data_IF_747832638513
#
_entry.id   IF_747832638513
#
_cell.length_a   1.000
_cell.length_b   1.000
_cell.length_c   1.000
_cell.angle_alpha   90.00
_cell.angle_beta   90.00
_cell.angle_gamma   90.00
#
_symmetry.space_group_name_H-M   'P 1'
#
loop_
_entity.id
_entity.type
_entity.pdbx_description
1 polymer ?
#
# COMPACT_ATOMS: atom_id res chain seq x y z
N UNK A 1 13.07 6.77 -10.69
CA UNK A 1 13.00 6.09 -9.40
C UNK A 1 11.72 5.82 -9.13
N UNK A 2 11.03 4.43 -9.08
CA UNK A 2 9.52 4.52 -9.13
C UNK A 2 8.83 4.74 -7.56
N UNK A 3 7.82 5.79 -8.23
CA UNK A 3 6.90 5.96 -7.01
C UNK A 3 6.14 5.00 -6.96
N UNK A 4 5.48 5.39 -5.27
CA UNK A 4 4.30 4.38 -5.42
C UNK A 4 3.14 4.83 -4.36
N UNK A 5 2.02 4.74 -4.09
CA UNK A 5 1.04 5.45 -3.32
C UNK A 5 0.60 4.07 -2.76
N UNK A 6 0.11 3.62 -1.25
CA UNK A 6 -0.52 2.43 -0.92
C UNK A 6 -1.75 3.21 0.31
N UNK A 7 -2.84 2.58 0.02
CA UNK A 7 -4.21 2.87 0.58
C UNK A 7 -4.47 1.44 1.19
N UNK A 8 -4.14 1.37 2.53
CA UNK A 8 -5.07 0.53 3.41
C UNK A 8 -5.97 0.39 3.93
N UNK A 9 -6.66 0.14 3.32
CA UNK A 9 -8.52 0.36 3.96
C UNK A 9 -9.17 -1.80 4.52
N UNK A 10 -10.15 -2.32 5.02
CA UNK A 10 -10.40 -2.77 5.95
C UNK A 10 -10.51 -2.57 7.73
N UNK A 11 -9.77 -4.15 8.15
CA UNK A 11 -8.92 -3.83 9.50
C UNK A 11 -7.58 -3.80 9.99
N UNK A 12 -7.38 -3.82 11.20
CA UNK A 12 -5.81 -3.93 11.32
C UNK A 12 -4.82 -4.36 11.29
N UNK A 13 -5.50 -5.74 10.57
CA UNK A 13 -4.59 -7.08 9.37
C UNK A 13 -4.27 -6.16 8.06
N UNK A 14 -4.91 -6.14 7.38
CA UNK A 14 -4.44 -5.07 6.23
C UNK A 14 -3.91 -4.10 6.43
N UNK A 15 -3.65 -3.02 7.96
CA UNK A 15 -2.72 -2.05 7.67
C UNK A 15 -1.04 -2.75 8.22
N UNK A 16 -1.35 -4.00 9.35
CA UNK A 16 0.11 -4.77 9.41
C UNK A 16 0.50 -5.09 8.25
N UNK A 17 -0.25 -5.69 7.38
CA UNK A 17 0.24 -6.56 5.71
C UNK A 17 0.88 -5.27 4.70
N UNK A 18 -0.29 -4.29 4.72
CA UNK A 18 0.62 -2.95 4.45
C UNK A 18 1.39 -1.97 4.46
N UNK A 19 2.21 -2.25 6.00
CA UNK A 19 3.31 -2.23 6.50
C UNK A 19 4.26 -2.76 6.01
N UNK A 20 4.50 -3.98 6.34
CA UNK A 20 5.23 -5.12 5.74
C UNK A 20 5.76 -5.01 4.18
N UNK A 21 4.63 -4.90 2.89
CA UNK A 21 4.38 -4.35 1.95
C UNK A 21 5.26 -2.90 1.47
N UNK A 22 5.13 -2.33 2.16
CA UNK A 22 5.58 -0.95 2.07
C UNK A 22 7.10 -0.51 2.34
N UNK A 23 7.57 -2.11 3.27
CA UNK A 23 8.91 -1.99 3.65
C UNK A 23 9.53 -2.77 2.17
N UNK A 24 8.93 -3.71 1.93
CA UNK A 24 10.03 -4.81 0.92
C UNK A 24 10.00 -3.59 -0.45
N UNK A 25 8.58 -2.66 -0.79
CA UNK A 25 9.02 -1.82 -1.95
C UNK A 25 10.12 -1.00 -1.54
N UNK A 26 10.12 -0.40 -0.44
CA UNK A 26 11.22 0.80 0.42
C UNK A 26 12.84 0.03 -0.05
N UNK A 27 12.63 -1.23 0.02
CA UNK A 27 14.07 -2.12 0.19
C UNK A 27 14.17 -2.31 -1.52
N UNK A 28 12.90 -2.33 -2.37
CA UNK A 28 13.44 -2.88 -3.54
C UNK A 28 13.39 -1.17 -4.24
N UNK A 29 13.83 0.05 -3.86
CA UNK A 29 14.60 1.21 -4.03
C UNK A 29 13.14 1.87 -4.56
N UNK A 30 11.54 1.46 -4.31
CA UNK A 30 10.76 2.66 -4.45
C UNK A 30 10.84 3.65 -3.72
N UNK A 31 9.62 4.72 -3.82
CA UNK A 31 9.90 5.48 -3.14
C UNK A 31 8.02 5.70 -2.74
N UNK A 32 7.83 5.61 -1.42
CA UNK A 32 6.45 6.12 -0.91
C UNK A 32 6.05 7.53 -1.71
N UNK A 33 5.02 8.25 -1.71
CA UNK A 33 4.18 9.40 -1.49
C UNK A 33 3.24 9.54 -1.03
N UNK A 34 2.84 10.35 -0.99
CA UNK A 34 1.41 10.38 0.02
C UNK A 34 0.71 10.84 -0.26
N UNK A 35 0.83 11.70 -1.84
CA UNK A 35 -0.34 12.06 -2.92
C UNK A 35 -0.24 10.89 -3.75
N UNK A 36 -1.36 10.43 -3.79
CA UNK A 36 -1.77 9.25 -5.36
C UNK A 36 -1.44 9.82 -6.52
N UNK A 37 -1.95 11.43 -6.43
CA UNK A 37 -2.06 11.83 -7.85
C UNK A 37 -0.14 11.83 -8.23
N UNK A 38 0.83 11.67 -7.18
CA UNK A 38 1.70 11.87 -7.85
C UNK A 38 2.55 10.07 -7.90
N UNK A 39 1.93 9.43 -7.69
CA UNK A 39 2.33 7.72 -7.67
C UNK A 39 2.07 7.33 -9.03
N UNK A 40 3.15 6.52 -9.59
CA UNK A 40 3.51 5.63 -10.51
C UNK A 40 2.38 4.45 -10.89
N UNK A 41 2.16 3.81 -9.49
CA UNK A 41 1.79 2.87 -9.10
C UNK A 41 0.96 3.07 -8.00
N UNK A 42 -0.61 2.84 -7.34
CA UNK A 42 -1.07 2.94 -6.84
C UNK A 42 -1.40 1.11 -6.13
N UNK A 43 -1.31 1.19 -4.71
CA UNK A 43 -1.88 -0.38 -3.97
C UNK A 43 -2.94 0.14 -3.41
N UNK A 44 -3.97 -0.79 -3.88
CA UNK A 44 -5.36 -0.95 -2.70
C UNK A 44 -5.30 -1.63 -2.05
N UNK A 45 -4.81 -2.25 -0.13
CA UNK A 45 -4.85 -3.21 0.59
C UNK A 45 -6.26 -3.42 1.16
N UNK A 46 -7.26 -4.28 0.86
CA UNK A 46 -8.72 -4.31 1.51
C UNK A 46 -9.27 -5.77 1.72
N UNK A 47 -9.92 -5.67 2.42
CA UNK A 47 -10.77 -7.15 3.08
C UNK A 47 -10.94 -7.42 1.95
N UNK A 48 -11.54 -8.68 1.27
CA UNK A 48 -12.23 -9.86 0.43
C UNK A 48 -13.27 -10.16 0.72
N UNK A 49 -13.81 -9.91 2.09
CA UNK A 49 -14.86 -10.63 2.08
C UNK A 49 -15.49 -9.70 3.61
N UNK A 50 -16.51 -8.66 3.73
CA UNK A 50 -17.01 -7.20 4.01
C UNK A 50 -18.29 -7.89 4.52
N UNK A 51 -18.23 -9.55 4.68
CA UNK A 51 -19.73 -9.78 5.14
C UNK A 51 -20.08 -11.08 4.59
N UNK A 52 -20.99 -11.85 5.43
CA UNK A 52 -21.69 -13.27 4.63
C UNK A 52 -21.59 -13.55 2.74
#
# INVERSE_FOLDING_TARGET
MKTFHLLSLGCAKNTVDSDSMAQLLINNAFTPVEDPAQAEVIIVNTCGFIGP
#
